data_IF_199398946741
#
_entry.id   IF_199398946741
#
_cell.length_a   1.000
_cell.length_b   1.000
_cell.length_c   1.000
_cell.angle_alpha   90.00
_cell.angle_beta   90.00
_cell.angle_gamma   90.00
#
_symmetry.space_group_name_H-M   'P 1'
#
loop_
_entity.id
_entity.type
_entity.pdbx_description
1 polymer ?
#
# COMPACT_ATOMS: atom_id res chain seq x y z
N UNK A 1 -29.02 -0.07 25.81
CA UNK A 1 -29.27 -1.09 24.55
C UNK A 1 -30.16 -0.55 23.40
N UNK A 2 -29.31 -0.98 22.24
CA UNK A 2 -29.69 -0.68 20.98
C UNK A 2 -30.31 -2.03 20.20
N UNK A 3 -31.18 -2.26 19.76
CA UNK A 3 -31.60 -3.62 19.44
C UNK A 3 -32.07 -3.87 17.97
N UNK A 4 -32.23 -4.73 16.93
CA UNK A 4 -32.24 -4.83 16.09
C UNK A 4 -33.55 -5.44 15.17
N UNK A 5 -34.23 -4.92 16.17
CA UNK A 5 -36.17 -5.17 15.94
C UNK A 5 -36.36 -6.58 15.75
N UNK A 6 -35.91 -7.55 15.88
CA UNK A 6 -36.23 -8.90 15.98
C UNK A 6 -35.86 -9.49 17.20
N UNK A 7 -36.60 -10.81 17.89
CA UNK A 7 -36.31 -11.28 18.81
C UNK A 7 -35.87 -13.04 18.97
N UNK A 8 -35.37 -13.03 19.47
CA UNK A 8 -34.78 -15.08 19.91
C UNK A 8 -35.32 -15.17 20.71
N UNK A 9 -35.31 -16.85 21.24
CA UNK A 9 -35.74 -17.23 22.42
C UNK A 9 -33.98 -17.10 23.48
N UNK A 10 -33.21 -17.32 22.73
CA UNK A 10 -31.65 -17.21 23.93
C UNK A 10 -30.64 -16.77 23.03
N UNK A 11 -30.10 -15.41 23.94
CA UNK A 11 -29.07 -15.04 23.27
C UNK A 11 -27.43 -14.73 23.73
N UNK A 12 -26.64 -15.20 23.30
CA UNK A 12 -24.73 -15.18 22.94
C UNK A 12 -24.73 -14.14 23.03
N UNK A 13 -23.49 -13.99 23.88
CA UNK A 13 -22.37 -12.74 23.51
C UNK A 13 -21.62 -13.41 22.63
N UNK A 14 -21.19 -12.47 21.58
CA UNK A 14 -20.33 -12.80 20.68
C UNK A 14 -19.05 -11.78 20.91
N UNK A 15 -19.02 -11.06 21.89
CA UNK A 15 -17.82 -9.87 22.04
C UNK A 15 -17.97 -8.81 21.63
N UNK A 16 -17.11 -7.82 22.32
CA UNK A 16 -17.41 -6.26 21.87
C UNK A 16 -17.25 -5.60 20.40
N UNK A 17 -18.11 -5.12 20.55
CA UNK A 17 -18.06 -4.22 19.07
C UNK A 17 -17.89 -2.45 19.34
N UNK A 18 -17.15 -1.88 18.57
CA UNK A 18 -17.26 0.04 18.93
C UNK A 18 -18.23 0.06 18.42
N UNK A 19 -18.81 1.23 19.24
CA UNK A 19 -20.17 1.93 19.04
C UNK A 19 -20.52 2.59 18.16
N UNK A 20 -19.30 3.20 17.20
CA UNK A 20 -19.94 3.42 15.72
C UNK A 20 -20.08 2.52 14.65
N UNK A 21 -19.67 1.59 14.79
CA UNK A 21 -20.15 0.38 14.06
C UNK A 21 -21.38 -0.50 14.19
N UNK A 22 -21.46 -0.38 15.82
CA UNK A 22 -22.59 -0.86 16.42
C UNK A 22 -24.23 -1.34 15.53
N UNK A 23 -24.20 -0.10 15.00
CA UNK A 23 -25.51 0.27 14.11
C UNK A 23 -25.56 -0.52 12.73
N UNK A 24 -24.77 0.22 12.13
CA UNK A 24 -24.82 -1.16 10.85
C UNK A 24 -24.41 -2.32 10.87
N UNK A 25 -23.64 -3.03 11.82
CA UNK A 25 -24.11 -4.40 11.85
C UNK A 25 -25.38 -4.80 12.79
N UNK A 26 -26.09 -4.41 13.54
CA UNK A 26 -27.12 -4.47 14.36
C UNK A 26 -27.95 -4.47 12.69
N UNK A 27 -28.53 -3.64 11.86
CA UNK A 27 -29.11 -3.28 10.68
C UNK A 27 -28.63 -4.59 9.55
N UNK A 28 -27.26 -5.12 9.68
CA UNK A 28 -26.55 -6.06 8.52
C UNK A 28 -27.14 -7.74 9.12
N UNK A 29 -27.24 -7.77 10.66
CA UNK A 29 -27.56 -8.96 11.26
C UNK A 29 -29.36 -8.85 11.14
N UNK A 30 -29.92 -7.88 10.98
CA UNK A 30 -31.55 -7.42 10.99
C UNK A 30 -32.19 -8.14 9.55
N UNK A 31 -31.41 -7.58 8.63
CA UNK A 31 -31.54 -7.98 7.08
C UNK A 31 -31.32 -9.14 7.03
N UNK A 32 -30.46 -10.10 7.24
CA UNK A 32 -29.85 -11.64 7.44
C UNK A 32 -30.79 -12.29 8.12
N UNK A 33 -31.95 -11.78 8.85
CA UNK A 33 -33.16 -12.24 9.75
C UNK A 33 -32.86 -12.90 10.78
N UNK A 34 -31.54 -12.55 11.54
CA UNK A 34 -30.99 -12.74 13.09
C UNK A 34 -31.12 -11.77 14.29
N UNK A 35 -31.70 -12.38 15.00
CA UNK A 35 -31.89 -11.59 16.10
C UNK A 35 -30.45 -10.75 16.89
N UNK A 36 -30.55 -9.41 17.47
CA UNK A 36 -29.33 -9.34 17.98
C UNK A 36 -29.46 -7.98 18.98
N UNK A 37 -28.55 -7.52 19.52
CA UNK A 37 -28.90 -6.25 20.20
C UNK A 37 -27.29 -6.19 21.07
N UNK A 38 -27.38 -5.05 21.50
CA UNK A 38 -25.93 -4.35 21.95
C UNK A 38 -26.21 -3.62 23.09
N UNK A 39 -25.75 -4.50 24.16
CA UNK A 39 -25.38 -3.42 25.28
C UNK A 39 -24.17 -2.64 25.55
N UNK A 40 -24.57 -1.31 26.00
CA UNK A 40 -23.67 0.16 26.29
C UNK A 40 -23.24 -0.87 27.81
N UNK A 41 -21.70 -0.26 27.11
CA UNK A 41 -20.48 -0.47 28.35
C UNK A 41 -19.81 0.57 28.84
N UNK A 42 -20.16 0.75 29.95
CA UNK A 42 -18.89 1.94 30.71
C UNK A 42 -17.53 2.25 29.86
N UNK A 43 -17.02 0.85 29.74
CA UNK A 43 -15.59 0.79 29.17
C UNK A 43 -16.33 0.23 27.70
N UNK A 44 -15.38 1.59 26.47
CA UNK A 44 -15.21 0.95 25.23
C UNK A 44 -14.78 -0.99 24.88
N UNK A 45 -15.21 -1.95 24.51
CA UNK A 45 -16.27 -1.74 23.84
C UNK A 45 -17.60 -2.22 23.95
N UNK A 46 -18.75 -1.58 23.24
CA UNK A 46 -19.76 -2.33 23.44
C UNK A 46 -20.11 -3.41 23.69
N UNK A 47 -21.13 -4.58 24.05
CA UNK A 47 -20.99 -5.86 24.33
C UNK A 47 -22.01 -6.69 23.13
N UNK A 48 -21.92 -6.82 22.26
CA UNK A 48 -22.76 -7.53 21.03
C UNK A 48 -23.11 -8.84 21.25
N UNK A 49 -24.81 -9.21 21.46
CA UNK A 49 -25.27 -10.62 21.90
C UNK A 49 -26.58 -10.65 20.14
N UNK A 50 -25.98 -11.77 20.27
CA UNK A 50 -26.61 -12.60 19.18
C UNK A 50 -27.81 -13.43 19.57
N UNK A 51 -28.71 -13.95 18.76
CA UNK A 51 -29.67 -15.73 18.16
C UNK A 51 -28.45 -17.09 18.72
N UNK A 52 -28.76 -17.32 19.89
CA UNK A 52 -27.84 -18.79 20.33
C UNK A 52 -28.06 -19.74 19.52
N UNK A 53 -28.61 -19.72 17.87
CA UNK A 53 -29.38 -20.64 17.46
C UNK A 53 -28.65 -20.53 15.90
N UNK A 54 -28.30 -19.39 15.75
CA UNK A 54 -27.81 -18.26 14.56
C UNK A 54 -26.44 -17.91 14.73
N UNK A 55 -25.68 -18.59 15.79
CA UNK A 55 -23.66 -18.09 15.70
C UNK A 55 -23.07 -18.17 14.29
N UNK A 56 -23.27 -19.56 13.82
CA UNK A 56 -22.34 -19.88 12.82
C UNK A 56 -22.63 -18.74 11.73
N UNK A 57 -23.97 -18.79 11.37
CA UNK A 57 -24.61 -17.74 10.31
C UNK A 57 -24.17 -16.13 10.70
N UNK A 58 -24.53 -15.62 11.97
CA UNK A 58 -23.88 -14.11 12.33
C UNK A 58 -22.37 -13.88 11.80
N UNK A 59 -22.03 -15.10 12.41
CA UNK A 59 -20.08 -14.45 12.06
C UNK A 59 -19.56 -14.12 10.88
N UNK A 60 -19.95 -14.43 10.23
CA UNK A 60 -19.53 -14.45 8.53
C UNK A 60 -20.29 -12.66 8.13
N UNK A 61 -21.59 -12.67 8.39
CA UNK A 61 -22.72 -11.24 8.28
C UNK A 61 -21.60 -10.41 9.07
N UNK A 62 -21.66 -10.47 10.74
CA UNK A 62 -20.86 -9.24 11.67
C UNK A 62 -19.28 -9.01 10.75
N UNK A 63 -18.46 -9.82 10.30
CA UNK A 63 -17.34 -9.58 10.12
C UNK A 63 -17.42 -8.60 8.74
N UNK A 64 -17.97 -9.11 8.07
CA UNK A 64 -18.39 -8.31 6.60
C UNK A 64 -19.09 -7.22 6.80
N UNK A 65 -20.08 -6.69 7.51
CA UNK A 65 -20.63 -5.86 7.99
C UNK A 65 -19.46 -4.57 8.56
N UNK A 66 -18.82 -5.24 9.61
CA UNK A 66 -17.55 -4.25 10.05
C UNK A 66 -17.17 -3.51 9.74
N UNK A 67 -16.11 -4.26 8.49
CA UNK A 67 -15.36 -4.35 7.31
C UNK A 67 -15.90 -3.14 6.56
N UNK A 68 -17.22 -3.33 6.08
CA UNK A 68 -17.94 -2.35 5.10
C UNK A 68 -18.61 -1.11 5.93
N UNK A 69 -18.88 -0.75 7.35
CA UNK A 69 -19.01 0.37 8.21
C UNK A 69 -17.74 0.89 8.28
N UNK A 70 -16.47 0.05 8.49
CA UNK A 70 -15.04 0.85 8.98
C UNK A 70 -14.78 1.73 7.94
N UNK A 71 -14.91 0.79 6.40
CA UNK A 71 -14.30 1.32 5.32
C UNK A 71 -15.05 2.44 4.91
N UNK A 72 -16.67 2.36 5.03
CA UNK A 72 -17.48 3.46 5.03
C UNK A 72 -17.12 4.84 6.02
N UNK A 73 -16.96 4.62 7.24
CA UNK A 73 -16.22 5.76 7.76
C UNK A 73 -14.91 6.50 7.43
N UNK A 74 -13.84 5.45 6.58
CA UNK A 74 -12.45 5.99 6.36
C UNK A 74 -13.09 7.17 4.94
N UNK A 75 -13.95 6.78 4.41
CA UNK A 75 -14.32 7.18 2.96
C UNK A 75 -15.16 8.28 3.00
N UNK A 76 -15.80 8.39 3.97
CA UNK A 76 -16.63 9.65 5.13
C UNK A 76 -15.63 10.89 5.41
N UNK A 77 -15.03 10.07 6.44
CA UNK A 77 -13.62 11.50 6.43
C UNK A 77 -12.90 11.72 5.53
N UNK A 78 -12.19 11.15 4.47
CA UNK A 78 -11.59 11.31 3.37
C UNK A 78 -12.15 12.34 2.14
N UNK A 79 -13.74 12.48 2.69
CA UNK A 79 -14.28 13.49 1.43
C UNK A 79 -14.63 14.34 2.71
N UNK A 80 -14.90 14.37 3.50
CA UNK A 80 -15.03 15.71 4.56
C UNK A 80 -14.47 16.91 3.83
N UNK A 81 -14.89 17.80 4.25
CA UNK A 81 -13.96 19.52 4.15
C UNK A 81 -13.20 19.38 4.54
N UNK A 82 -11.74 19.91 4.42
CA UNK A 82 -10.51 20.45 5.08
C UNK A 82 -10.89 21.35 6.16
N UNK A 83 -9.75 21.37 6.81
CA UNK A 83 -10.11 22.45 7.98
C UNK A 83 -9.99 23.72 7.60
N UNK A 84 -11.02 24.61 7.85
CA UNK A 84 -11.43 26.29 7.59
C UNK A 84 -10.21 26.77 7.56
N UNK A 85 -9.54 27.24 5.60
CA UNK A 85 -8.64 27.81 5.24
C UNK A 85 -7.16 26.58 3.96
N UNK A 86 -7.71 25.44 4.37
CA UNK A 86 -7.35 24.61 3.46
C UNK A 86 -7.89 24.30 2.15
N UNK A 87 -8.75 24.83 1.92
CA UNK A 87 -9.41 24.78 0.52
C UNK A 87 -9.52 26.69 -0.20
N UNK A 88 -8.75 27.89 0.17
CA UNK A 88 -8.57 28.61 -0.24
C UNK A 88 -9.99 29.54 0.35
N UNK A 89 -10.19 29.43 1.70
CA UNK A 89 -10.78 30.69 2.55
C UNK A 89 -9.71 31.52 2.25
N UNK A 90 -9.96 32.94 3.47
CA UNK A 90 -9.50 34.02 3.24
C UNK A 90 -8.21 34.11 3.87
N UNK A 91 -7.72 33.10 4.48
CA UNK A 91 -6.20 32.77 5.17
C UNK A 91 -6.06 31.49 4.94
N UNK A 92 -5.67 30.60 3.43
CA UNK A 92 -5.21 29.63 2.96
C UNK A 92 -4.16 29.20 4.13
N UNK A 93 -4.27 27.81 4.12
CA UNK A 93 -3.05 27.49 4.90
C UNK A 93 -2.82 26.22 4.18
N UNK A 94 -1.33 26.15 3.55
CA UNK A 94 -0.86 25.69 2.54
C UNK A 94 -0.65 23.88 3.18
N UNK A 95 -1.07 23.27 1.54
CA UNK A 95 -0.80 21.80 2.05
C UNK A 95 0.32 21.75 2.28
N UNK A 96 1.53 22.08 1.76
CA UNK A 96 2.94 21.79 1.53
C UNK A 96 3.60 23.08 2.49
N UNK A 97 4.41 22.54 3.22
CA UNK A 97 5.66 23.84 3.71
C UNK A 97 6.21 24.97 3.24
N UNK A 98 5.64 26.10 3.78
CA UNK A 98 6.09 27.28 2.86
C UNK A 98 7.65 27.28 2.04
N UNK A 99 8.41 26.56 3.10
CA UNK A 99 9.70 26.70 2.91
C UNK A 99 10.23 25.50 1.41
N UNK A 100 8.81 24.92 0.95
CA UNK A 100 9.11 23.93 -0.15
C UNK A 100 8.32 24.87 -1.32
N UNK A 101 7.59 25.89 -1.03
CA UNK A 101 6.82 26.38 -2.19
C UNK A 101 7.93 27.16 -3.02
N UNK A 102 7.70 26.21 -4.17
CA UNK A 102 8.65 27.29 -5.12
C UNK A 102 8.30 28.29 -5.69
N UNK A 103 9.03 29.89 -5.75
CA UNK A 103 9.12 31.01 -5.59
C UNK A 103 8.18 30.48 -7.07
N UNK A 104 7.28 31.62 -7.78
CA UNK A 104 7.19 32.09 -8.92
C UNK A 104 8.28 32.42 -9.55
N UNK A 105 9.16 33.08 -9.37
CA UNK A 105 10.42 33.76 -9.95
C UNK A 105 11.80 32.59 -9.39
N UNK A 106 10.89 31.02 -10.39
CA UNK A 106 12.01 30.49 -9.99
C UNK A 106 13.07 31.10 -11.72
N UNK A 107 14.18 31.38 -11.17
CA UNK A 107 15.38 31.83 -11.21
C UNK A 107 15.89 30.15 -12.00
N UNK A 108 16.21 29.59 -12.66
CA UNK A 108 16.57 28.09 -13.04
C UNK A 108 18.02 28.43 -12.61
N UNK A 109 18.61 27.89 -11.67
CA UNK A 109 20.12 27.24 -11.70
C UNK A 109 20.75 27.00 -12.27
N UNK A 110 19.72 26.49 -13.37
CA UNK A 110 20.75 25.68 -14.96
C UNK A 110 19.46 26.80 -16.13
N UNK A 111 20.74 27.10 -16.91
CA UNK A 111 20.43 28.41 -18.06
C UNK A 111 19.44 27.58 -19.00
N UNK A 112 18.29 27.54 -18.54
CA UNK A 112 17.15 27.26 -19.65
C UNK A 112 17.18 28.03 -20.29
N UNK A 113 16.50 27.55 -22.02
CA UNK A 113 16.66 28.35 -22.95
C UNK A 113 15.75 29.41 -22.96
N UNK A 114 16.29 30.57 -23.27
CA UNK A 114 14.80 31.51 -23.25
C UNK A 114 13.42 31.57 -23.58
N UNK A 115 12.04 31.07 -23.27
CA UNK A 115 11.54 30.47 -24.17
C UNK A 115 9.98 30.32 -23.48
N UNK A 116 10.39 29.55 -22.09
CA UNK A 116 9.18 29.73 -21.46
C UNK A 116 9.03 30.46 -20.48
N UNK A 117 9.40 31.92 -19.98
CA UNK A 117 8.94 32.59 -19.30
C UNK A 117 7.47 33.50 -19.87
N UNK A 118 6.29 33.27 -18.97
CA UNK A 118 4.96 34.21 -20.57
C UNK A 118 5.13 35.44 -19.04
N UNK A 119 5.73 36.22 -18.89
CA UNK A 119 5.56 37.87 -18.13
C UNK A 119 4.34 38.69 -18.93
N UNK A 120 3.75 38.59 -18.24
CA UNK A 120 1.55 39.62 -18.39
C UNK A 120 2.76 40.87 -18.69
N UNK A 121 3.52 41.33 -19.43
CA UNK A 121 4.22 42.79 -19.44
C UNK A 121 3.63 43.50 -21.07
N UNK A 122 2.71 44.67 -20.67
CA UNK A 122 1.84 45.54 -22.26
C UNK A 122 2.78 45.47 -23.59
N UNK A 123 2.12 44.71 -24.22
CA UNK A 123 2.39 44.35 -25.53
C UNK A 123 3.31 44.87 -26.42
N UNK A 124 4.49 45.72 -26.05
CA UNK A 124 5.32 45.64 -27.11
C UNK A 124 4.97 44.93 -28.94
N UNK A 125 5.00 45.28 -29.45
CA UNK A 125 4.48 44.36 -30.88
C UNK A 125 5.49 42.98 -31.11
N UNK A 126 4.89 41.66 -31.08
CA UNK A 126 5.48 40.43 -30.97
C UNK A 126 6.40 40.64 -32.20
N UNK A 127 7.74 40.71 -31.80
CA UNK A 127 9.01 40.68 -32.48
C UNK A 127 8.71 39.14 -33.54
N UNK A 128 9.32 39.21 -34.16
CA UNK A 128 8.97 37.75 -35.20
C UNK A 128 9.73 37.17 -34.72
N UNK A 129 9.46 35.56 -33.66
CA UNK A 129 9.66 34.57 -33.05
C UNK A 129 10.79 34.23 -33.69
N UNK A 130 12.14 33.94 -33.46
CA UNK A 130 12.93 33.45 -34.20
C UNK A 130 12.94 32.25 -34.38
N UNK A 131 13.38 32.22 -35.37
CA UNK A 131 13.01 30.94 -36.21
C UNK A 131 13.58 29.89 -35.07
N UNK A 132 13.05 29.01 -34.74
CA UNK A 132 13.57 27.92 -33.78
C UNK A 132 15.61 27.18 -34.95
N UNK A 133 16.30 26.87 -33.80
CA UNK A 133 17.34 26.49 -34.02
C UNK A 133 17.08 25.43 -34.88
N UNK A 134 17.32 25.01 -35.79
CA UNK A 134 16.88 23.30 -36.76
C UNK A 134 17.23 22.53 -35.73
N UNK A 135 16.62 21.32 -35.31
CA UNK A 135 16.73 20.17 -34.24
C UNK A 135 18.22 19.76 -34.16
N UNK A 136 19.33 20.24 -33.33
CA UNK A 136 20.06 19.74 -33.68
C UNK A 136 20.38 17.80 -33.72
N UNK A 137 20.78 17.41 -34.49
CA UNK A 137 20.72 15.80 -34.54
C UNK A 137 21.19 15.21 -33.50
N UNK A 138 22.28 16.23 -32.94
CA UNK A 138 23.04 15.72 -32.20
C UNK A 138 22.98 16.13 -30.12
N UNK A 139 21.75 17.04 -30.15
CA UNK A 139 21.56 17.36 -28.97
C UNK A 139 20.89 16.19 -28.30
N UNK A 140 20.24 15.37 -29.27
CA UNK A 140 19.88 14.14 -28.31
C UNK A 140 20.70 13.30 -27.41
N UNK A 141 20.22 13.12 -26.48
CA UNK A 141 20.94 12.04 -25.34
C UNK A 141 20.77 11.02 -26.06
N UNK A 142 21.27 10.01 -26.35
CA UNK A 142 21.52 8.70 -26.48
C UNK A 142 21.88 8.21 -25.27
N UNK A 143 21.15 7.51 -24.13
CA UNK A 143 21.56 6.30 -23.11
C UNK A 143 22.70 5.68 -23.93
N UNK A 144 23.57 5.14 -22.99
CA UNK A 144 24.57 4.08 -23.59
C UNK A 144 23.77 2.63 -23.16
N UNK A 145 23.86 2.00 -24.54
CA UNK A 145 23.57 0.58 -23.93
C UNK A 145 24.05 0.31 -22.90
N UNK A 146 22.64 -0.58 -21.99
CA UNK A 146 23.21 -0.97 -20.66
C UNK A 146 24.04 -1.83 -20.79
N UNK A 147 24.81 -2.13 -19.60
CA UNK A 147 25.52 -2.77 -18.98
C UNK A 147 25.47 -4.29 -19.53
N UNK A 148 26.28 -5.28 -19.95
CA UNK A 148 25.27 -7.22 -19.80
C UNK A 148 24.95 -6.99 -18.55
N UNK A 149 23.85 -7.87 -18.57
CA UNK A 149 23.48 -8.31 -16.88
C UNK A 149 24.36 -9.28 -16.08
N UNK A 150 25.03 -9.50 -15.09
CA UNK A 150 25.79 -10.38 -14.70
C UNK A 150 24.94 -11.50 -14.80
N UNK A 151 25.88 -12.66 -15.34
CA UNK A 151 25.45 -13.98 -15.06
C UNK A 151 25.25 -14.98 -13.93
N UNK A 152 24.41 -15.60 -13.73
CA UNK A 152 24.45 -16.32 -13.19
C UNK A 152 25.14 -17.48 -12.87
N UNK A 153 25.64 -17.49 -11.85
CA UNK A 153 26.90 -18.60 -11.55
C UNK A 153 26.27 -20.08 -10.66
N UNK A 154 26.80 -21.23 -10.88
CA UNK A 154 26.23 -22.18 -10.67
C UNK A 154 26.26 -22.42 -9.70
N UNK A 155 26.26 -22.15 -8.46
CA UNK A 155 26.44 -22.31 -7.21
C UNK A 155 24.95 -21.41 -7.29
N UNK A 156 24.60 -20.28 -7.22
CA UNK A 156 23.09 -19.19 -7.92
C UNK A 156 22.50 -20.52 -8.01
N UNK A 157 22.52 -21.12 -8.75
CA UNK A 157 21.39 -21.88 -9.63
C UNK A 157 21.12 -22.92 -8.34
N UNK A 158 22.18 -23.82 -8.07
CA UNK A 158 21.55 -24.53 -7.23
C UNK A 158 21.03 -24.23 -5.97
N UNK A 159 21.35 -22.78 -5.72
CA UNK A 159 20.99 -22.41 -4.06
C UNK A 159 19.49 -21.81 -4.79
N UNK A 160 18.75 -21.05 -5.92
CA UNK A 160 17.43 -21.26 -6.53
C UNK A 160 16.89 -22.63 -6.21
N UNK A 161 17.39 -23.88 -7.08
CA UNK A 161 17.46 -25.17 -7.13
C UNK A 161 16.30 -25.45 -5.26
N UNK A 162 17.33 -25.23 -4.72
CA UNK A 162 16.90 -25.65 -3.39
C UNK A 162 15.83 -24.70 -2.61
N UNK A 163 15.83 -23.38 -2.82
CA UNK A 163 14.59 -22.18 -2.49
C UNK A 163 13.71 -23.17 -3.00
N UNK A 164 13.38 -23.14 -4.26
CA UNK A 164 12.30 -23.47 -4.85
C UNK A 164 11.53 -25.01 -5.47
N UNK A 165 13.03 -26.05 -5.11
CA UNK A 165 12.97 -27.10 -5.31
C UNK A 165 12.31 -27.29 -3.70
N UNK A 166 12.58 -27.70 -3.03
CA UNK A 166 11.95 -28.34 -1.05
C UNK A 166 10.84 -27.64 -1.25
N UNK A 167 10.15 -26.38 -1.53
CA UNK A 167 8.53 -26.42 -1.45
C UNK A 167 8.01 -27.15 -2.67
N UNK A 168 8.18 -27.33 -3.70
CA UNK A 168 7.92 -27.94 -4.94
C UNK A 168 7.74 -29.11 -4.55
N UNK A 169 9.15 -29.75 -3.48
CA UNK A 169 9.05 -31.08 -3.64
C UNK A 169 8.45 -31.23 -2.13
N UNK A 170 8.18 -30.72 -1.40
CA UNK A 170 6.81 -31.25 -0.63
C UNK A 170 5.71 -31.14 -1.04
N UNK A 171 4.90 -29.88 -1.47
CA UNK A 171 3.78 -30.25 -2.28
C UNK A 171 3.32 -31.08 -3.63
N UNK A 172 4.49 -32.01 -4.11
CA UNK A 172 4.73 -32.99 -4.60
C UNK A 172 4.55 -34.31 -4.20
N UNK A 173 4.81 -34.18 -3.29
CA UNK A 173 5.11 -35.14 -1.67
C UNK A 173 3.86 -35.54 -1.17
N UNK A 174 3.25 -34.41 -1.00
CA UNK A 174 1.51 -34.46 -0.45
C UNK A 174 0.39 -34.95 -1.25
N UNK A 175 1.30 -33.81 -2.77
CA UNK A 175 -0.20 -34.45 -3.72
C UNK A 175 -0.17 -36.63 -4.25
N UNK A 176 1.19 -36.41 -4.15
CA UNK A 176 1.23 -37.97 -4.94
C UNK A 176 1.45 -39.28 -3.47
N UNK A 177 1.50 -38.50 -2.38
CA UNK A 177 1.52 -39.56 -1.18
C UNK A 177 2.43 -40.51 -0.52
N UNK A 178 3.82 -39.80 -1.24
CA UNK A 178 4.99 -40.33 -1.41
C UNK A 178 6.37 -39.93 -0.45
N UNK A 179 5.64 -39.30 0.28
CA UNK A 179 6.62 -38.41 1.77
C UNK A 179 7.05 -39.28 2.97
N UNK A 180 7.91 -40.24 2.35
CA UNK A 180 8.52 -40.43 3.53
C UNK A 180 9.58 -39.26 4.45
N UNK A 181 10.01 -39.57 6.01
CA UNK A 181 10.90 -38.80 6.34
C UNK A 181 12.15 -37.97 6.12
N UNK A 182 12.66 -38.80 5.15
CA UNK A 182 13.86 -38.80 4.33
C UNK A 182 13.61 -37.63 2.85
N UNK A 183 12.81 -38.30 2.48
CA UNK A 183 11.93 -37.05 1.13
C UNK A 183 11.70 -35.50 1.89
N UNK A 184 10.89 -35.46 3.15
CA UNK A 184 11.11 -34.37 3.98
C UNK A 184 11.87 -33.32 4.13
N UNK A 185 12.39 -34.34 4.77
CA UNK A 185 14.31 -33.92 5.22
C UNK A 185 14.94 -33.08 4.54
N UNK A 186 15.29 -33.45 2.99
CA UNK A 186 15.83 -33.13 2.17
C UNK A 186 15.06 -31.92 1.90
N UNK A 187 14.03 -32.29 1.73
CA UNK A 187 13.87 -30.92 0.98
C UNK A 187 13.14 -29.82 2.59
N UNK A 188 13.14 -29.84 3.10
CA UNK A 188 13.72 -28.57 4.42
C UNK A 188 15.00 -28.46 4.30
N UNK A 189 16.07 -29.25 4.20
CA UNK A 189 17.37 -29.01 4.28
C UNK A 189 17.65 -28.21 3.40
N UNK A 190 17.22 -28.85 1.61
CA UNK A 190 17.08 -28.10 0.47
C UNK A 190 17.28 -26.86 0.63
N UNK A 191 16.06 -26.23 0.81
CA UNK A 191 15.44 -25.13 1.23
C UNK A 191 16.08 -24.10 1.64
N UNK A 192 16.72 -24.65 3.56
CA UNK A 192 17.05 -23.52 4.39
C UNK A 192 18.90 -23.31 3.38
N UNK A 193 19.57 -24.67 2.88
CA UNK A 193 20.70 -24.52 2.81
C UNK A 193 20.51 -23.33 1.39
N UNK A 194 19.44 -23.54 0.29
CA UNK A 194 19.79 -23.01 -0.75
C UNK A 194 18.88 -21.53 -0.19
N UNK A 195 18.20 -20.77 0.26
CA UNK A 195 17.99 -19.71 1.32
C UNK A 195 19.36 -18.71 1.87
N UNK A 196 19.77 -20.04 2.62
CA UNK A 196 21.02 -19.41 3.10
C UNK A 196 22.01 -18.96 2.53
N UNK A 197 22.51 -19.87 1.14
CA UNK A 197 23.29 -19.75 0.36
C UNK A 197 23.38 -18.37 -0.48
N UNK A 198 21.71 -17.75 -0.87
CA UNK A 198 21.27 -16.45 -1.41
C UNK A 198 21.95 -15.56 -0.55
N UNK A 199 21.28 -15.41 0.24
CA UNK A 199 21.43 -14.57 1.85
C UNK A 199 23.02 -14.22 1.51
N UNK A 200 23.58 -14.69 2.38
CA UNK A 200 25.39 -15.18 2.51
C UNK A 200 26.35 -14.65 1.12
N UNK A 201 25.28 -14.76 0.30
CA UNK A 201 26.41 -13.98 -1.17
C UNK A 201 26.09 -13.16 -1.49
N UNK A 202 24.32 -12.44 -1.01
CA UNK A 202 24.07 -10.98 -1.25
C UNK A 202 24.86 -9.98 -0.97
N UNK A 203 25.09 -10.81 0.55
CA UNK A 203 26.41 -9.17 1.26
C UNK A 203 27.58 -9.23 0.34
N UNK A 204 27.87 -9.96 -0.29
CA UNK A 204 29.62 -9.84 -1.05
C UNK A 204 29.22 -8.61 -2.35
N UNK A 205 27.93 -8.16 -2.45
CA UNK A 205 27.77 -8.07 -3.76
C UNK A 205 27.90 -6.12 -4.01
N UNK A 206 27.40 -5.96 -3.09
CA UNK A 206 28.22 -3.96 -2.42
C UNK A 206 29.42 -3.66 -2.52
N UNK A 207 29.21 -2.89 -3.50
CA UNK A 207 31.31 -2.29 -3.77
C UNK A 207 31.31 -1.20 -2.29
N UNK A 208 32.33 -1.56 -1.56
CA UNK A 208 33.13 -0.87 -0.47
C UNK A 208 33.34 0.57 -0.80
N UNK A 209 33.25 0.97 -1.94
CA UNK A 209 33.70 2.28 -2.64
C UNK A 209 32.61 3.64 -3.11
N UNK A 210 31.46 3.29 -2.72
CA UNK A 210 30.72 4.29 -2.04
C UNK A 210 31.19 5.30 -1.60
N UNK A 211 31.81 6.29 -2.21
CA UNK A 211 32.00 7.33 -1.39
C UNK A 211 30.91 8.16 -1.31
N UNK A 212 30.07 8.67 0.00
CA UNK A 212 29.04 9.50 -0.23
C UNK A 212 29.53 10.75 -1.10
N UNK A 213 29.18 10.37 -2.29
CA UNK A 213 29.29 11.68 -3.39
C UNK A 213 27.56 12.01 -3.64
N UNK A 214 26.93 12.63 -2.73
CA UNK A 214 25.77 12.70 -2.52
C UNK A 214 24.94 13.72 -4.54
N UNK A 215 23.85 12.84 -4.90
CA UNK A 215 23.73 13.40 -6.81
C UNK A 215 23.29 14.61 -6.45
N UNK A 216 23.80 15.82 -5.93
CA UNK A 216 23.86 17.08 -6.12
C UNK A 216 25.14 17.97 -6.00
N UNK A 217 25.40 18.27 -7.13
CA UNK A 217 26.03 19.22 -7.52
C UNK A 217 25.68 20.82 -8.08
N UNK A 218 25.63 21.31 -6.69
CA UNK A 218 25.32 22.55 -6.60
C UNK A 218 26.29 23.95 -7.96
#
# INVERSE_FOLDING_TARGET
MRDNGLTAAEYTSLGGIDAQVAEPVLAALAKAGIAAYCETSEEVPDELFVDAGQIDQARPVIARSTEDAEWKSLVQQFNAPSAPGHDGGETPVPRWPASEDVDEKYEPLIDVPAGLIVGDEPEDEPEPRPKRAADDPHDHYVPPEPTRGPKLDWISRLAWLGLLGGPILLILAALFDFGDSRITALAVAGFIGGFLTLVIRMKDRLPQDDTPDDGAVV
#
